data_IF_740165349099
#
_entry.id   IF_740165349099
#
_cell.length_a   1.000
_cell.length_b   1.000
_cell.length_c   1.000
_cell.angle_alpha   90.00
_cell.angle_beta   90.00
_cell.angle_gamma   90.00
#
_symmetry.space_group_name_H-M   'P 1'
#
loop_
_entity.id
_entity.type
_entity.pdbx_description
1 polymer ?
#
# COMPACT_ATOMS: atom_id res chain seq x y z
N UNK A 1 8.97 -5.78 28.74
CA UNK A 1 8.12 -7.26 28.72
C UNK A 1 6.69 -6.99 30.10
N UNK A 2 5.51 -6.36 29.61
CA UNK A 2 5.04 -5.99 30.80
C UNK A 2 3.75 -7.40 30.74
N UNK A 3 3.34 -7.64 32.25
CA UNK A 3 3.13 -9.11 32.30
C UNK A 3 1.09 -8.91 31.91
N UNK A 4 0.72 -9.66 31.50
CA UNK A 4 -0.68 -9.73 30.88
C UNK A 4 -1.02 -9.53 32.18
N UNK A 5 -2.38 -9.03 32.68
CA UNK A 5 -3.44 -9.09 33.64
C UNK A 5 -4.22 -9.65 33.73
N UNK A 6 -4.42 -10.06 34.51
CA UNK A 6 -5.22 -11.32 34.95
C UNK A 6 -6.55 -10.74 34.37
N UNK A 7 -7.47 -11.34 33.40
CA UNK A 7 -8.95 -10.98 33.34
C UNK A 7 -10.20 -10.75 34.57
N UNK A 8 -10.72 -10.01 34.91
CA UNK A 8 -11.84 -10.19 35.52
C UNK A 8 -13.49 -11.21 35.07
N UNK A 9 -13.89 -11.82 35.95
CA UNK A 9 -15.16 -12.55 35.82
C UNK A 9 -16.06 -11.60 35.13
N UNK A 10 -16.40 -11.88 33.84
CA UNK A 10 -17.43 -11.10 33.08
C UNK A 10 -16.88 -9.98 32.48
N UNK A 11 -15.77 -9.72 31.96
CA UNK A 11 -15.18 -9.11 31.33
C UNK A 11 -15.17 -9.50 29.30
N UNK A 12 -15.91 -8.99 28.29
CA UNK A 12 -15.40 -10.01 27.26
C UNK A 12 -14.03 -9.74 27.11
N UNK A 13 -13.68 -11.06 25.82
CA UNK A 13 -12.32 -10.60 25.35
C UNK A 13 -12.40 -9.64 24.55
N UNK A 14 -10.89 -8.66 25.06
CA UNK A 14 -10.61 -7.49 23.97
C UNK A 14 -10.65 -7.93 22.86
N UNK A 15 -11.33 -7.22 21.55
CA UNK A 15 -11.60 -7.55 20.50
C UNK A 15 -9.95 -8.23 19.15
N UNK A 16 -8.79 -7.37 20.39
CA UNK A 16 -7.36 -7.41 20.04
C UNK A 16 -6.67 -7.91 20.70
N UNK A 17 -6.62 -8.72 21.65
CA UNK A 17 -6.13 -9.65 22.17
C UNK A 17 -4.29 -10.29 21.70
N UNK A 18 -4.55 -10.71 19.92
CA UNK A 18 -3.58 -10.97 19.23
C UNK A 18 -3.37 -9.60 18.26
N UNK A 19 -2.46 -9.41 18.17
CA UNK A 19 -2.00 -8.26 16.84
C UNK A 19 -2.91 -8.94 15.56
N UNK A 20 -2.52 -10.55 15.32
CA UNK A 20 -3.16 -11.46 14.33
C UNK A 20 -4.77 -10.78 13.98
N UNK A 21 -4.99 -11.22 15.40
CA UNK A 21 -6.83 -10.04 14.99
C UNK A 21 -7.15 -8.97 14.63
N UNK A 22 -5.77 -7.92 14.24
CA UNK A 22 -6.05 -6.62 14.33
C UNK A 22 -6.13 -6.54 12.30
N UNK A 23 -6.82 -5.75 11.52
CA UNK A 23 -7.36 -5.65 10.41
C UNK A 23 -6.21 -4.90 9.76
N UNK A 24 -6.04 -3.93 10.79
CA UNK A 24 -4.19 -2.67 10.02
C UNK A 24 -3.73 -3.27 10.20
N UNK A 25 -3.21 -4.44 11.24
CA UNK A 25 -2.12 -5.01 11.06
C UNK A 25 -1.67 -6.26 9.88
N UNK A 26 -2.68 -6.59 9.66
CA UNK A 26 -2.82 -8.11 8.44
C UNK A 26 -2.86 -7.08 7.12
N UNK A 27 -3.11 -5.82 7.01
CA UNK A 27 -2.84 -5.06 5.84
C UNK A 27 -1.50 -4.46 5.75
N UNK A 28 -1.28 -3.73 6.89
CA UNK A 28 0.04 -3.71 6.78
C UNK A 28 0.82 -4.79 6.67
N UNK A 29 0.60 -6.28 6.67
CA UNK A 29 1.67 -6.74 6.36
C UNK A 29 1.51 -7.77 5.35
N UNK A 30 0.55 -7.46 4.60
CA UNK A 30 0.10 -8.13 3.41
C UNK A 30 0.62 -6.77 2.47
N UNK A 31 0.97 -5.86 2.81
CA UNK A 31 1.48 -4.66 1.80
C UNK A 31 3.36 -4.76 1.98
N UNK A 32 3.41 -5.30 3.06
CA UNK A 32 4.73 -5.23 3.01
C UNK A 32 5.53 -6.51 2.33
N UNK A 33 4.41 -7.56 2.95
CA UNK A 33 4.96 -8.90 1.68
C UNK A 33 5.05 -8.51 0.11
N UNK A 34 3.81 -7.84 -0.32
CA UNK A 34 3.81 -7.17 -1.64
C UNK A 34 4.86 -6.69 -2.20
N UNK A 35 5.28 -5.48 -1.54
CA UNK A 35 6.46 -4.77 -2.01
C UNK A 35 7.67 -5.82 -1.62
N UNK A 36 8.06 -6.35 -0.91
CA UNK A 36 8.94 -7.20 -0.72
C UNK A 36 8.85 -7.96 -1.88
N UNK A 37 7.84 -8.60 -2.37
CA UNK A 37 7.76 -9.73 -3.62
C UNK A 37 8.12 -8.75 -4.90
N UNK A 38 7.71 -7.68 -5.35
CA UNK A 38 7.54 -6.82 -5.91
C UNK A 38 9.17 -6.25 -6.69
N UNK A 39 9.98 -6.14 -5.35
CA UNK A 39 11.05 -5.56 -5.60
C UNK A 39 11.76 -6.59 -5.70
N UNK A 40 12.07 -7.83 -5.65
CA UNK A 40 12.53 -9.22 -6.11
C UNK A 40 12.24 -9.29 -7.31
N UNK A 41 11.14 -8.96 -8.08
CA UNK A 41 10.71 -9.54 -9.76
C UNK A 41 10.97 -8.06 -10.19
N UNK A 42 11.12 -7.09 -9.63
CA UNK A 42 10.99 -5.80 -10.69
C UNK A 42 11.86 -4.71 -10.79
N UNK A 43 13.00 -5.09 -9.41
CA UNK A 43 14.24 -4.18 -8.80
C UNK A 43 14.98 -4.05 -10.02
N UNK A 44 15.64 -4.63 -10.74
CA UNK A 44 16.11 -4.04 -12.09
C UNK A 44 15.33 -2.70 -13.25
N UNK A 45 14.13 -2.58 -12.73
CA UNK A 45 13.40 -1.48 -13.72
C UNK A 45 13.90 -0.30 -13.06
N UNK A 46 14.64 -0.61 -11.82
CA UNK A 46 14.30 0.60 -10.77
C UNK A 46 13.02 1.82 -10.99
N UNK A 47 11.91 0.82 -10.95
CA UNK A 47 10.15 0.91 -10.52
C UNK A 47 10.07 0.72 -9.31
N UNK A 48 9.25 1.98 -8.83
CA UNK A 48 8.33 1.34 -7.54
C UNK A 48 6.78 0.37 -8.00
N UNK A 49 6.39 0.13 -6.85
CA UNK A 49 4.93 -0.72 -6.95
C UNK A 49 3.82 0.48 -7.41
N UNK A 50 3.85 1.72 -6.91
CA UNK A 50 3.42 2.86 -7.37
C UNK A 50 3.52 3.36 -8.59
N UNK A 51 4.33 3.64 -9.39
CA UNK A 51 4.88 3.92 -10.59
C UNK A 51 4.48 2.95 -11.81
N UNK A 52 4.55 1.51 -11.09
CA UNK A 52 4.20 0.65 -12.22
C UNK A 52 2.42 0.50 -12.15
N UNK A 53 1.78 0.66 -11.63
CA UNK A 53 0.86 0.70 -11.26
C UNK A 53 -0.04 2.09 -12.64
N UNK A 54 0.88 3.08 -11.67
CA UNK A 54 0.42 4.14 -12.91
C UNK A 54 0.75 3.70 -14.45
N UNK A 55 1.84 3.17 -14.90
CA UNK A 55 2.17 3.23 -15.96
C UNK A 55 1.01 2.07 -16.64
N UNK A 56 0.89 0.83 -15.44
CA UNK A 56 -0.22 -0.28 -16.12
C UNK A 56 -1.64 0.26 -16.53
N UNK A 57 -2.06 1.12 -15.93
CA UNK A 57 -2.96 2.51 -15.84
C UNK A 57 -3.10 2.76 -17.48
N UNK A 58 -1.76 3.73 -16.94
CA UNK A 58 -1.86 4.43 -18.55
C UNK A 58 -1.41 3.64 -19.94
N UNK A 59 -1.13 2.20 -19.82
CA UNK A 59 -1.16 1.07 -21.04
C UNK A 59 -2.08 0.95 -21.56
N UNK A 60 -3.29 1.34 -20.81
CA UNK A 60 -4.89 1.10 -21.44
C UNK A 60 -5.16 1.73 -22.24
N UNK A 61 -4.50 2.89 -22.89
CA UNK A 61 -5.10 3.66 -24.15
C UNK A 61 -6.27 4.51 -23.91
N UNK A 62 -6.24 5.00 -22.72
CA UNK A 62 -6.72 6.29 -22.90
C UNK A 62 -5.92 7.48 -21.84
N UNK A 63 -5.91 8.32 -22.75
CA UNK A 63 -5.48 9.55 -21.52
C UNK A 63 -6.44 10.05 -20.58
N UNK A 64 -5.79 10.35 -19.36
CA UNK A 64 -6.21 10.39 -17.81
C UNK A 64 -5.65 11.46 -17.09
N UNK A 65 -6.67 12.41 -16.81
CA UNK A 65 -6.29 13.57 -16.45
C UNK A 65 -5.69 12.83 -14.78
N UNK A 66 -5.01 13.42 -13.89
CA UNK A 66 -4.08 13.20 -12.51
C UNK A 66 -5.11 12.99 -11.57
N UNK A 67 -6.16 13.62 -11.76
CA UNK A 67 -7.61 12.95 -10.50
C UNK A 67 -8.16 12.06 -11.00
N UNK A 68 -8.52 11.32 -12.40
CA UNK A 68 -9.00 9.92 -12.40
C UNK A 68 -7.91 9.45 -12.30
N UNK A 69 -6.55 9.16 -12.33
CA UNK A 69 -5.16 8.78 -12.57
C UNK A 69 -5.29 8.28 -10.79
N UNK A 70 -5.00 9.28 -9.79
CA UNK A 70 -5.47 9.18 -8.19
C UNK A 70 -6.13 8.41 -8.24
N UNK A 71 -7.46 8.46 -8.53
CA UNK A 71 -8.54 7.75 -8.01
C UNK A 71 -8.60 5.90 -8.17
N UNK A 72 -7.93 5.74 -9.67
CA UNK A 72 -7.55 4.32 -10.00
C UNK A 72 -6.19 3.59 -9.31
N UNK A 73 -5.24 4.30 -8.96
CA UNK A 73 -4.47 4.02 -8.19
C UNK A 73 -4.58 3.72 -6.81
N UNK A 74 -5.74 4.56 -6.33
CA UNK A 74 -5.53 4.66 -4.64
C UNK A 74 -4.65 5.02 -3.95
N UNK A 75 -4.25 6.53 -4.40
CA UNK A 75 -3.35 7.05 -3.57
C UNK A 75 -4.03 8.69 -3.71
N UNK A 76 -2.70 9.46 -3.17
CA UNK A 76 -4.16 10.98 -2.70
C UNK A 76 -3.18 11.61 -4.28
N UNK A 77 -3.84 12.46 -4.36
CA UNK A 77 -3.57 13.63 -5.31
C UNK A 77 -2.67 13.80 -5.70
N UNK A 78 -1.63 14.64 -4.55
CA UNK A 78 -0.45 15.18 -4.53
C UNK A 78 0.37 14.31 -4.79
N UNK A 79 0.66 13.29 -4.38
CA UNK A 79 1.95 11.74 -4.24
C UNK A 79 1.47 11.75 -6.01
N UNK A 80 0.40 11.88 -6.51
CA UNK A 80 0.75 11.20 -8.12
C UNK A 80 0.90 11.89 -8.98
N UNK A 81 0.80 13.63 -8.57
CA UNK A 81 1.33 14.83 -8.97
C UNK A 81 3.12 14.49 -9.74
N UNK A 82 3.85 14.23 -8.23
CA UNK A 82 4.91 14.16 -8.04
C UNK A 82 5.66 12.64 -8.60
N UNK A 83 4.87 11.61 -8.64
CA UNK A 83 4.94 10.53 -9.36
C UNK A 83 5.40 10.40 -10.67
N UNK A 84 3.98 11.14 -11.47
CA UNK A 84 4.38 11.20 -12.56
C UNK A 84 5.36 12.00 -13.14
N UNK A 85 5.81 13.15 -12.34
CA UNK A 85 6.72 14.13 -12.66
C UNK A 85 8.11 13.37 -13.13
N UNK A 86 8.14 12.54 -11.94
CA UNK A 86 9.22 11.14 -11.30
C UNK A 86 9.42 10.48 -13.14
N UNK A 87 8.41 10.34 -13.36
CA UNK A 87 8.15 9.14 -14.30
C UNK A 87 8.62 9.79 -15.97
N UNK A 88 8.00 10.79 -16.03
CA UNK A 88 8.42 11.84 -17.35
C UNK A 88 9.56 12.31 -17.05
N UNK A 89 10.56 12.39 -15.87
CA UNK A 89 11.95 13.05 -15.88
C UNK A 89 13.15 11.52 -15.95
N UNK A 90 11.94 10.51 -16.00
CA UNK A 90 13.27 9.30 -16.53
C UNK A 90 13.05 9.17 -17.81
N UNK A 91 12.00 9.66 -18.98
CA UNK A 91 11.87 9.18 -19.80
C UNK A 91 10.46 8.11 -20.01
#
# INVERSE_FOLDING_TARGET
MTKPGKLRSGEKPDRYESLWDRPGFLVRRLHQIHVAMFHKECGNFSITPVQFGLLTILDGKSPLDQVTLAAEVGIDRTNVADVVTRLENRG
#
